data_IF_541705162995
#
_entry.id   IF_541705162995
#
_cell.length_a   1.000
_cell.length_b   1.000
_cell.length_c   1.000
_cell.angle_alpha   90.00
_cell.angle_beta   90.00
_cell.angle_gamma   90.00
#
_symmetry.space_group_name_H-M   'P 1'
#
loop_
_entity.id
_entity.type
_entity.pdbx_description
1 polymer ?
#
# COMPACT_ATOMS: atom_id res chain seq x y z
N UNK A 1 46.76 -33.01 1.78
CA UNK A 1 46.86 -31.82 0.70
C UNK A 1 45.68 -31.42 -0.51
N UNK A 2 45.16 -31.35 -0.55
CA UNK A 2 44.80 -29.48 -0.83
C UNK A 2 44.14 -29.38 -2.21
N UNK A 3 42.66 -29.17 -2.46
CA UNK A 3 41.92 -28.21 -2.17
C UNK A 3 40.51 -28.72 -2.99
N UNK A 4 39.17 -27.93 -2.49
CA UNK A 4 37.97 -27.87 -2.49
C UNK A 4 37.43 -26.37 -2.26
N UNK A 5 37.19 -25.72 -4.17
CA UNK A 5 36.45 -24.36 -3.91
C UNK A 5 35.75 -24.59 -4.82
N UNK A 6 34.36 -24.14 -5.22
CA UNK A 6 33.55 -22.94 -4.61
C UNK A 6 32.09 -23.64 -4.34
N UNK A 7 30.72 -23.17 -4.05
CA UNK A 7 30.43 -21.85 -2.95
C UNK A 7 29.20 -21.59 -2.95
N UNK A 8 28.30 -21.82 -2.17
CA UNK A 8 26.93 -21.05 -2.09
C UNK A 8 26.66 -20.82 -0.47
N UNK A 9 25.95 -19.72 -0.53
CA UNK A 9 25.28 -19.25 0.58
C UNK A 9 24.02 -19.38 1.35
N UNK A 10 23.82 -20.30 2.23
CA UNK A 10 22.77 -19.46 3.32
C UNK A 10 22.76 -19.22 4.52
N UNK A 11 22.27 -18.24 5.27
CA UNK A 11 22.36 -18.13 6.04
C UNK A 11 21.99 -17.95 7.70
N UNK A 12 22.84 -17.85 8.75
CA UNK A 12 22.70 -18.81 9.96
C UNK A 12 21.91 -17.21 10.95
N UNK A 13 20.59 -17.58 11.36
CA UNK A 13 20.05 -16.80 12.13
C UNK A 13 20.48 -17.42 13.94
N UNK A 14 21.24 -15.64 14.57
CA UNK A 14 21.11 -15.31 15.45
C UNK A 14 20.42 -14.21 16.67
N UNK A 15 19.67 -14.89 17.51
CA UNK A 15 19.08 -13.50 18.51
C UNK A 15 19.67 -12.52 19.15
N UNK A 16 19.67 -11.33 18.98
CA UNK A 16 20.28 -10.03 20.06
C UNK A 16 19.82 -10.07 21.04
N UNK A 17 20.73 -10.60 22.19
CA UNK A 17 20.75 -10.39 23.65
C UNK A 17 21.19 -8.67 23.79
N UNK A 18 20.46 -7.89 24.11
CA UNK A 18 20.86 -6.33 24.62
C UNK A 18 21.43 -6.91 26.26
N UNK A 19 22.57 -5.94 26.74
CA UNK A 19 23.04 -6.32 28.10
C UNK A 19 22.54 -4.94 28.19
N UNK A 20 22.16 -5.04 29.86
CA UNK A 20 21.99 -3.33 30.71
C UNK A 20 23.32 -3.22 31.08
N UNK A 21 23.81 -1.63 30.80
CA UNK A 21 25.01 -1.22 31.58
C UNK A 21 23.80 0.02 31.68
N UNK A 22 24.31 0.60 33.13
CA UNK A 22 24.08 1.51 33.78
C UNK A 22 24.27 2.85 33.98
N UNK A 23 23.49 3.97 33.83
CA UNK A 23 24.58 5.22 33.39
C UNK A 23 23.38 6.37 34.65
N UNK A 24 23.51 6.76 35.58
CA UNK A 24 22.89 7.60 36.52
C UNK A 24 22.75 9.19 36.08
N UNK A 25 21.04 9.63 36.30
CA UNK A 25 21.69 10.84 36.78
C UNK A 25 20.03 11.25 37.30
N UNK A 26 19.81 12.28 38.46
CA UNK A 26 18.84 12.41 39.18
C UNK A 26 17.84 12.67 38.73
N UNK A 27 16.95 12.53 39.21
CA UNK A 27 15.48 12.83 39.28
C UNK A 27 15.22 13.83 40.69
N UNK A 28 15.12 15.50 40.54
CA UNK A 28 14.74 16.26 41.58
C UNK A 28 12.86 16.05 41.69
N UNK A 29 12.87 15.57 43.03
CA UNK A 29 11.17 15.50 43.02
C UNK A 29 10.98 17.24 43.76
N UNK A 30 9.77 17.15 43.90
CA UNK A 30 9.04 18.86 43.79
C UNK A 30 9.00 18.21 45.67
N UNK A 31 9.10 19.27 46.34
CA UNK A 31 8.59 19.74 47.59
C UNK A 31 6.97 19.95 47.85
N UNK A 32 6.52 19.23 49.15
CA UNK A 32 5.20 19.49 48.94
C UNK A 32 4.71 20.51 49.70
N UNK A 33 3.69 21.16 49.28
CA UNK A 33 2.64 22.74 49.53
C UNK A 33 1.97 21.86 50.96
N UNK A 34 2.15 22.97 52.09
CA UNK A 34 2.13 22.89 52.74
C UNK A 34 0.88 23.77 52.75
N UNK A 35 -0.59 23.78 52.73
CA UNK A 35 -1.91 24.40 53.21
C UNK A 35 -1.93 25.48 54.30
N UNK A 36 -2.49 26.57 54.13
CA UNK A 36 -2.96 27.52 54.89
C UNK A 36 -4.43 26.66 55.51
N UNK A 37 -4.93 26.72 56.02
CA UNK A 37 -5.68 26.47 56.86
C UNK A 37 -6.47 27.60 57.13
N UNK A 38 -7.57 28.15 56.77
CA UNK A 38 -8.42 29.30 56.62
C UNK A 38 -9.82 28.46 57.49
N UNK A 39 -10.48 29.36 58.38
CA UNK A 39 -11.64 28.82 59.21
C UNK A 39 -12.25 30.37 59.27
N UNK A 40 -13.07 30.39 58.69
CA UNK A 40 -14.03 31.69 58.34
C UNK A 40 -14.89 32.17 59.24
N UNK A 41 -15.45 33.40 59.83
CA UNK A 41 -16.55 33.64 60.14
C UNK A 41 -16.58 34.89 59.87
N UNK A 42 -17.37 35.71 59.18
CA UNK A 42 -18.45 36.42 58.49
C UNK A 42 -18.99 37.55 59.30
N UNK A 43 -18.91 38.60 58.76
CA UNK A 43 -20.26 38.83 58.14
C UNK A 43 -20.19 40.51 57.65
N UNK A 44 -20.25 40.85 56.04
CA UNK A 44 -20.92 41.75 55.41
C UNK A 44 -21.97 42.79 56.43
N UNK A 45 -22.13 44.38 56.48
CA UNK A 45 -23.22 45.23 55.89
C UNK A 45 -22.54 46.34 55.51
N UNK A 46 -23.39 46.99 54.55
CA UNK A 46 -23.29 48.54 53.66
C UNK A 46 -23.86 49.64 54.48
N UNK A 47 -23.38 50.79 53.95
CA UNK A 47 -24.17 52.07 53.81
C UNK A 47 -23.68 52.92 54.77
N UNK A 48 -23.22 54.04 53.95
CA UNK A 48 -24.04 55.34 53.75
C UNK A 48 -24.12 56.13 54.76
N UNK A 49 -23.43 57.15 54.88
CA UNK A 49 -24.29 58.72 54.83
C UNK A 49 -23.92 59.03 56.27
N UNK A 50 -23.24 60.73 56.17
CA UNK A 50 -23.64 61.88 57.02
C UNK A 50 -24.03 62.05 58.11
N UNK A 51 -23.22 63.18 58.67
CA UNK A 51 -24.04 64.19 59.49
C UNK A 51 -24.03 64.34 60.60
N UNK A 52 -23.29 65.23 61.38
CA UNK A 52 -23.50 66.25 62.46
C UNK A 52 -23.37 65.84 64.01
N UNK A 53 -22.65 67.16 64.57
CA UNK A 53 -22.71 67.84 65.34
C UNK A 53 -22.89 67.64 66.78
N UNK A 54 -22.05 67.44 68.12
CA UNK A 54 -22.14 68.79 68.43
C UNK A 54 -20.73 68.63 69.72
N UNK A 55 -19.95 70.06 69.27
CA UNK A 55 -19.90 70.92 70.58
C UNK A 55 -19.57 71.09 71.56
N UNK A 56 -18.23 71.35 72.41
CA UNK A 56 -18.78 71.37 73.85
C UNK A 56 -17.56 72.57 73.95
N UNK A 57 -17.44 73.98 73.96
CA UNK A 57 -16.75 74.93 74.72
C UNK A 57 -16.43 75.67 75.81
N UNK A 58 -15.56 76.21 76.35
CA UNK A 58 -15.72 76.32 77.36
C UNK A 58 -14.31 76.78 78.04
N UNK A 59 -13.34 77.79 77.47
CA UNK A 59 -13.81 79.57 77.74
C UNK A 59 -12.86 79.55 79.35
N UNK A 60 -12.00 80.18 78.95
CA UNK A 60 -11.38 81.38 79.64
C UNK A 60 -11.56 82.24 80.97
N UNK A 61 -10.45 82.18 81.90
CA UNK A 61 -10.66 83.49 83.17
C UNK A 61 -9.57 84.08 82.89
N UNK A 62 -9.31 85.10 82.31
CA UNK A 62 -8.53 86.25 82.81
C UNK A 62 -8.93 86.53 84.37
N UNK A 63 -7.88 87.61 85.29
CA UNK A 63 -8.08 88.25 86.48
C UNK A 63 -7.53 89.16 86.39
N UNK A 64 -8.35 90.50 86.58
CA UNK A 64 -7.45 91.84 86.26
C UNK A 64 -6.97 92.78 87.71
N UNK A 65 -6.66 93.16 87.53
CA UNK A 65 -6.13 94.37 88.33
C UNK A 65 -6.67 95.23 89.25
N UNK A 66 -6.16 96.07 90.29
CA UNK A 66 -6.63 97.04 91.11
C UNK A 66 -6.78 96.45 92.53
N UNK A 67 -5.95 97.96 93.77
CA UNK A 67 -5.99 98.70 93.57
C UNK A 67 -5.64 99.71 95.38
N UNK A 68 -4.24 100.14 95.49
CA UNK A 68 -4.24 101.53 96.60
C UNK A 68 -4.70 101.51 97.66
N UNK A 69 -4.07 100.99 98.61
CA UNK A 69 -4.30 102.34 100.23
C UNK A 69 -2.80 102.58 100.69
N UNK A 70 -2.67 104.19 100.70
CA UNK A 70 -1.98 104.40 101.98
C UNK A 70 -1.74 103.68 102.82
N UNK A 71 -0.47 104.35 104.18
CA UNK A 71 -0.06 104.55 105.51
C UNK A 71 1.22 104.83 105.59
N UNK A 72 1.48 106.22 105.18
CA UNK A 72 2.18 107.47 106.19
C UNK A 72 2.89 106.59 107.49
N UNK A 73 3.89 107.99 107.60
CA UNK A 73 4.60 107.65 108.72
C UNK A 73 6.08 107.13 109.34
N UNK A 74 7.33 107.49 108.94
CA UNK A 74 8.38 108.01 109.47
C UNK A 74 9.16 107.08 110.77
N UNK A 75 10.35 106.81 109.80
CA UNK A 75 11.54 107.37 111.41
C UNK A 75 12.46 106.91 110.26
N UNK A 76 13.13 108.10 110.48
CA UNK A 76 14.47 108.39 109.43
C UNK A 76 15.76 107.73 110.38
N UNK A 77 16.81 107.69 108.99
CA UNK A 77 18.26 107.12 109.61
C UNK A 77 18.64 105.40 109.12
N UNK A 78 18.28 104.51 108.18
CA UNK A 78 18.84 103.73 107.57
C UNK A 78 18.18 103.25 106.67
N UNK A 79 18.00 104.17 105.35
CA UNK A 79 17.33 104.01 103.91
C UNK A 79 18.50 104.00 102.96
N UNK A 80 19.30 104.76 103.29
CA UNK A 80 20.91 104.71 102.28
C UNK A 80 21.59 103.15 101.94
N UNK A 81 21.42 102.61 103.07
CA UNK A 81 21.72 101.36 103.54
C UNK A 81 20.94 99.86 102.19
N UNK A 82 19.61 100.11 102.78
CA UNK A 82 18.83 99.34 101.58
C UNK A 82 18.28 99.91 100.56
N UNK A 83 18.50 100.85 99.96
CA UNK A 83 18.45 101.34 99.01
C UNK A 83 19.51 100.75 98.09
N UNK A 84 21.04 100.71 98.32
CA UNK A 84 21.98 100.15 97.76
C UNK A 84 22.24 98.89 97.34
N UNK A 85 21.19 97.99 98.84
CA UNK A 85 20.77 96.54 98.57
C UNK A 85 19.71 96.50 97.53
N UNK A 86 18.70 97.26 97.33
CA UNK A 86 17.82 97.47 96.64
C UNK A 86 18.16 97.58 95.00
N UNK A 87 19.37 98.52 94.70
CA UNK A 87 19.52 98.60 93.79
C UNK A 87 20.74 97.68 93.27
N UNK A 88 21.36 96.82 94.12
CA UNK A 88 22.84 95.89 93.82
C UNK A 88 21.79 94.86 93.22
N UNK A 89 20.57 94.60 93.77
CA UNK A 89 19.01 93.52 93.51
C UNK A 89 18.78 93.89 92.15
N UNK A 90 18.42 94.67 92.17
CA UNK A 90 17.75 95.13 90.63
C UNK A 90 18.64 94.82 90.03
N UNK A 91 19.79 95.11 89.84
CA UNK A 91 20.99 94.74 89.01
C UNK A 91 21.15 94.07 88.66
N UNK A 92 21.39 92.84 89.76
CA UNK A 92 21.59 91.49 89.65
C UNK A 92 20.05 90.67 89.18
N UNK A 93 19.19 91.29 89.45
CA UNK A 93 17.62 90.59 88.64
C UNK A 93 17.74 90.98 87.16
N UNK A 94 18.23 92.23 87.10
CA UNK A 94 18.64 92.42 85.90
C UNK A 94 19.80 91.73 85.03
N UNK A 95 20.83 91.39 85.51
CA UNK A 95 21.55 90.71 85.14
C UNK A 95 21.13 89.27 84.57
N UNK A 96 20.63 88.54 85.88
CA UNK A 96 19.33 87.14 85.28
C UNK A 96 18.50 87.26 84.66
N UNK A 97 18.02 88.14 84.02
CA UNK A 97 16.83 88.24 83.88
C UNK A 97 17.69 88.57 81.95
N UNK A 98 18.64 89.13 81.68
CA UNK A 98 19.53 89.35 80.51
C UNK A 98 19.96 87.64 80.63
N UNK A 99 20.04 86.89 81.45
CA UNK A 99 21.10 85.67 81.50
C UNK A 99 19.45 84.66 81.43
N UNK A 100 18.45 84.71 81.47
CA UNK A 100 17.34 83.72 81.30
C UNK A 100 17.35 83.96 79.68
N UNK A 101 17.04 85.36 79.16
CA UNK A 101 16.41 85.89 78.19
C UNK A 101 17.73 85.14 76.76
N UNK A 102 18.65 85.10 77.23
CA UNK A 102 19.90 84.61 76.87
C UNK A 102 19.64 83.19 76.49
N UNK A 103 19.37 82.73 78.05
CA UNK A 103 19.10 81.16 77.99
C UNK A 103 17.78 80.73 77.18
N UNK A 104 16.80 81.15 77.05
CA UNK A 104 15.23 80.92 76.28
C UNK A 104 15.60 81.43 74.98
N UNK A 105 16.49 82.34 74.01
CA UNK A 105 16.91 82.48 73.02
C UNK A 105 17.53 81.06 72.19
N UNK A 106 18.10 80.95 73.39
CA UNK A 106 19.57 79.60 73.21
C UNK A 106 18.47 78.42 73.10
N UNK A 107 17.37 78.32 73.90
CA UNK A 107 16.72 77.05 73.96
C UNK A 107 15.54 77.00 72.68
N UNK A 108 15.22 78.30 71.95
CA UNK A 108 14.12 78.49 70.70
C UNK A 108 15.04 78.25 69.80
N UNK A 109 16.62 78.67 69.73
CA UNK A 109 16.80 78.43 68.56
C UNK A 109 17.50 76.72 68.35
N UNK A 110 17.84 76.23 69.57
CA UNK A 110 18.02 74.55 69.56
C UNK A 110 17.34 74.11 68.71
N UNK A 111 15.37 74.32 69.82
CA UNK A 111 14.89 73.62 69.24
C UNK A 111 14.40 73.86 68.17
N UNK A 112 14.07 74.73 67.48
CA UNK A 112 13.93 75.12 66.02
C UNK A 112 14.69 74.55 65.24
N UNK A 113 16.26 74.35 65.71
CA UNK A 113 16.73 73.51 64.93
C UNK A 113 16.62 72.11 64.62
N UNK A 114 16.18 71.76 66.15
CA UNK A 114 15.81 70.73 66.06
C UNK A 114 14.69 69.86 65.01
N UNK A 115 14.04 70.71 65.48
CA UNK A 115 12.80 70.53 64.80
C UNK A 115 13.01 70.54 63.05
N UNK A 116 13.79 71.63 62.64
CA UNK A 116 13.99 71.42 60.92
C UNK A 116 15.04 70.28 60.60
N UNK A 117 15.72 69.98 61.49
CA UNK A 117 16.69 68.60 61.19
C UNK A 117 15.35 67.76 61.26
N UNK A 118 14.22 67.34 61.94
CA UNK A 118 13.48 66.48 61.85
C UNK A 118 12.38 66.43 61.08
N UNK A 119 12.24 67.58 60.62
CA UNK A 119 11.10 67.96 59.21
C UNK A 119 12.23 67.60 57.73
N UNK A 120 13.12 67.86 57.88
CA UNK A 120 14.47 67.75 56.83
C UNK A 120 14.68 66.20 56.89
N UNK A 121 15.16 65.45 57.11
CA UNK A 121 15.27 64.06 57.97
C UNK A 121 13.96 63.64 57.58
N UNK A 122 12.60 63.98 57.60
CA UNK A 122 11.47 62.96 57.27
C UNK A 122 10.86 63.03 55.70
N UNK A 123 11.48 64.68 55.43
CA UNK A 123 11.26 64.74 54.28
C UNK A 123 12.36 64.40 53.39
N UNK A 124 13.27 63.93 53.41
CA UNK A 124 14.25 63.57 52.77
C UNK A 124 14.25 61.84 52.61
N UNK A 125 13.16 61.12 53.81
CA UNK A 125 12.96 60.03 54.21
C UNK A 125 11.93 59.48 53.05
N UNK A 126 10.83 60.40 52.93
CA UNK A 126 10.12 60.47 52.12
C UNK A 126 9.69 60.91 50.77
N UNK A 127 10.76 61.71 50.05
CA UNK A 127 11.13 61.90 48.65
C UNK A 127 11.83 60.31 48.35
N UNK A 128 13.12 59.69 49.26
CA UNK A 128 13.57 58.79 49.01
C UNK A 128 12.80 57.47 48.29
N UNK A 129 11.64 57.18 49.62
CA UNK A 129 10.72 56.41 49.33
C UNK A 129 9.70 56.55 48.19
N UNK A 130 9.37 57.60 48.20
CA UNK A 130 8.36 57.96 47.08
C UNK A 130 9.14 57.48 45.73
N UNK A 131 10.39 57.96 45.46
CA UNK A 131 11.16 57.91 44.45
C UNK A 131 11.52 56.55 44.12
N UNK A 132 11.40 55.70 44.83
CA UNK A 132 11.71 54.05 45.30
C UNK A 132 10.40 53.58 44.69
N UNK A 133 9.31 53.90 45.15
CA UNK A 133 8.22 53.50 45.07
C UNK A 133 7.88 53.66 43.28
N UNK A 134 7.70 54.37 42.73
CA UNK A 134 7.55 54.95 40.93
C UNK A 134 8.29 54.39 40.18
N UNK A 135 9.61 54.15 40.98
CA UNK A 135 11.00 53.38 40.05
C UNK A 135 9.90 51.66 40.14
N UNK A 136 9.96 51.25 41.54
CA UNK A 136 9.36 50.32 41.44
C UNK A 136 8.50 49.80 40.45
N UNK A 137 7.39 50.72 40.56
CA UNK A 137 5.97 50.95 39.91
C UNK A 137 6.13 50.81 38.69
N UNK A 138 7.18 51.22 38.40
CA UNK A 138 7.46 51.68 36.41
C UNK A 138 8.05 49.91 36.24
N UNK A 139 8.61 49.75 36.31
CA UNK A 139 9.78 48.02 36.43
C UNK A 139 8.54 46.85 36.26
N UNK A 140 7.15 47.17 37.48
CA UNK A 140 6.35 46.49 37.07
C UNK A 140 5.43 46.37 35.85
N UNK A 141 5.24 47.93 36.11
CA UNK A 141 4.24 47.82 34.28
C UNK A 141 5.11 47.17 33.21
N UNK A 142 6.85 47.21 33.21
CA UNK A 142 6.94 47.31 31.78
C UNK A 142 7.60 45.89 32.29
N UNK A 143 7.66 44.85 33.17
CA UNK A 143 7.39 43.62 33.17
C UNK A 143 5.70 42.55 33.21
N UNK A 144 4.74 43.69 33.51
CA UNK A 144 3.66 42.98 33.26
C UNK A 144 3.35 43.50 31.62
N UNK A 145 3.80 44.26 30.65
CA UNK A 145 3.73 44.52 29.49
C UNK A 145 4.67 43.19 28.51
N UNK A 146 5.98 42.84 29.42
CA UNK A 146 6.47 41.59 28.51
C UNK A 146 6.04 40.39 28.90
N UNK A 147 5.48 40.44 29.88
CA UNK A 147 4.69 39.20 29.99
C UNK A 147 3.23 38.90 29.42
N UNK A 148 2.45 40.21 28.72
CA UNK A 148 1.82 39.83 27.61
C UNK A 148 2.14 39.67 26.45
N UNK A 149 3.26 40.61 25.60
CA UNK A 149 3.91 40.20 24.90
C UNK A 149 4.39 38.98 24.39
N UNK A 150 5.05 38.06 25.93
CA UNK A 150 5.75 36.89 25.77
C UNK A 150 4.11 35.71 25.65
N UNK A 151 3.10 36.32 26.34
CA UNK A 151 1.87 35.30 26.49
C UNK A 151 1.26 35.26 25.13
N UNK A 152 1.44 36.63 23.85
CA UNK A 152 0.68 37.08 22.43
C UNK A 152 1.50 35.93 21.74
N UNK A 153 2.71 35.98 21.98
CA UNK A 153 4.23 35.03 21.11
C UNK A 153 3.24 33.53 21.29
N UNK A 154 3.69 33.30 22.67
CA UNK A 154 2.96 31.66 22.84
C UNK A 154 1.91 31.40 22.17
N UNK A 155 0.56 32.17 22.15
CA UNK A 155 -0.47 32.10 21.24
C UNK A 155 -0.46 32.31 20.03
N UNK A 156 0.10 32.71 19.48
CA UNK A 156 0.46 32.58 18.35
C UNK A 156 1.31 31.82 17.21
N UNK A 157 2.39 31.08 18.08
CA UNK A 157 3.10 30.13 17.82
C UNK A 157 1.82 28.95 18.55
N UNK A 158 1.23 28.88 19.31
CA UNK A 158 -0.02 27.66 19.48
C UNK A 158 -0.25 27.72 18.16
N UNK A 159 -1.29 28.61 17.66
CA UNK A 159 -2.18 28.60 16.38
C UNK A 159 -1.44 28.64 15.80
N UNK A 160 -0.07 28.25 15.42
CA UNK A 160 0.94 28.27 14.20
C UNK A 160 0.68 26.38 13.83
N UNK A 161 1.04 25.82 15.36
CA UNK A 161 1.32 24.21 15.83
C UNK A 161 0.04 23.81 15.33
N UNK A 162 -1.08 24.12 15.89
CA UNK A 162 -2.21 23.41 15.54
C UNK A 162 -3.16 23.55 13.64
N UNK A 163 -2.64 24.74 12.98
CA UNK A 163 -3.00 24.68 11.78
C UNK A 163 -1.66 23.90 11.40
N UNK A 164 -0.42 23.60 11.15
CA UNK A 164 0.46 22.91 10.83
C UNK A 164 -0.50 21.19 10.81
N UNK A 165 -0.55 20.78 12.35
CA UNK A 165 -1.41 19.66 12.71
C UNK A 165 -2.65 19.38 11.94
N UNK A 166 -3.66 20.53 11.76
CA UNK A 166 -4.65 19.89 10.71
C UNK A 166 -4.01 19.74 9.11
N UNK A 167 -3.21 20.94 8.81
CA UNK A 167 -2.81 20.26 7.35
C UNK A 167 -2.31 19.29 7.15
N UNK A 168 -1.50 18.62 8.39
CA UNK A 168 -0.39 17.28 7.84
C UNK A 168 -1.97 16.37 8.13
N UNK A 169 -2.77 16.05 8.98
CA UNK A 169 -3.75 15.39 9.08
C UNK A 169 -4.59 15.45 7.73
N UNK A 170 -4.76 16.62 7.02
CA UNK A 170 -5.58 16.71 6.12
C UNK A 170 -4.55 15.75 4.81
N UNK A 171 -3.07 15.99 4.63
CA UNK A 171 -1.93 15.39 3.91
C UNK A 171 -2.49 13.56 4.19
N UNK A 172 -2.37 13.47 5.67
CA UNK A 172 -2.39 12.27 5.55
C UNK A 172 -3.88 11.32 4.91
N UNK A 173 -4.47 12.19 5.25
CA UNK A 173 -6.13 11.81 4.71
C UNK A 173 -5.93 11.53 3.20
N UNK A 174 -5.49 12.19 2.38
CA UNK A 174 -5.14 12.51 1.02
C UNK A 174 -4.44 11.27 0.51
N UNK A 175 -3.54 10.93 1.18
CA UNK A 175 -1.94 10.19 1.13
C UNK A 175 -3.22 8.41 1.24
N UNK A 176 -3.92 8.32 2.19
CA UNK A 176 -5.09 7.03 2.54
C UNK A 176 -5.53 7.16 1.15
N UNK A 177 -6.18 8.02 1.38
CA UNK A 177 -7.51 7.94 -0.10
C UNK A 177 -6.37 7.75 -1.31
N UNK A 178 -5.24 8.12 -1.94
CA UNK A 178 -4.73 7.99 -3.10
C UNK A 178 -4.03 6.44 -2.75
N UNK A 179 -3.93 5.89 -1.83
CA UNK A 179 -3.09 4.50 -1.62
C UNK A 179 -4.56 3.60 -1.84
N UNK A 180 -5.83 3.81 -1.34
CA UNK A 180 -6.75 3.12 -1.43
C UNK A 180 -7.21 2.92 -3.08
N UNK A 181 -7.30 4.11 -3.64
CA UNK A 181 -7.53 4.46 -4.98
C UNK A 181 -6.72 3.64 -5.93
N UNK A 182 -4.68 3.72 -5.75
CA UNK A 182 -3.95 3.09 -6.43
C UNK A 182 -4.44 1.25 -6.10
N UNK A 183 -4.48 0.97 -4.82
CA UNK A 183 -4.85 -0.39 -4.41
C UNK A 183 -5.96 -1.03 -5.46
N UNK A 184 -6.97 0.05 -5.32
CA UNK A 184 -8.46 -0.50 -6.21
C UNK A 184 -7.87 -0.43 -7.58
N UNK A 185 -7.20 0.26 -8.44
CA UNK A 185 -6.82 0.55 -9.78
C UNK A 185 -5.84 -0.83 -9.73
N UNK A 186 -4.92 -0.99 -9.29
CA UNK A 186 -3.80 -2.24 -8.47
C UNK A 186 -4.96 -3.53 -8.82
N UNK A 187 -5.57 -3.47 -8.06
CA UNK A 187 -6.68 -4.60 -8.07
C UNK A 187 -7.41 -4.81 -9.59
N UNK A 188 -7.96 -3.55 -9.68
CA UNK A 188 -8.69 -3.59 -11.52
C UNK A 188 -7.86 -3.78 -12.38
N UNK A 189 -6.58 -3.51 -12.78
CA UNK A 189 -5.53 -3.89 -13.45
C UNK A 189 -5.37 -5.78 -13.83
N UNK A 190 -4.87 -6.23 -12.22
CA UNK A 190 -4.61 -6.91 -12.01
C UNK A 190 -6.01 -8.05 -12.21
N UNK A 191 -6.91 -7.86 -11.97
CA UNK A 191 -8.14 -8.54 -12.37
C UNK A 191 -8.22 -8.71 -14.26
N UNK A 192 -8.01 -7.16 -14.90
CA UNK A 192 -8.18 -7.14 -16.47
C UNK A 192 -6.98 -8.02 -17.12
N UNK A 193 -6.04 -7.89 -16.68
CA UNK A 193 -4.33 -8.65 -17.14
C UNK A 193 -4.53 -9.69 -16.71
N UNK A 194 -5.13 -10.55 -15.62
CA UNK A 194 -5.12 -11.61 -14.98
C UNK A 194 -5.64 -12.77 -16.57
N UNK A 195 -6.22 -12.34 -17.59
CA UNK A 195 -6.45 -13.08 -18.36
C UNK A 195 -5.46 -13.52 -19.62
N UNK A 196 -4.44 -12.98 -19.33
CA UNK A 196 -3.23 -13.72 -20.30
C UNK A 196 -2.76 -14.31 -19.45
N UNK A 197 -2.80 -16.06 -19.80
CA UNK A 197 -2.37 -16.99 -20.01
C UNK A 197 -2.06 -17.50 -21.30
N UNK A 198 -1.38 -16.56 -21.21
CA UNK A 198 -0.71 -17.03 -23.21
C UNK A 198 0.65 -17.64 -22.78
N UNK A 199 0.65 -19.08 -23.32
CA UNK A 199 1.53 -20.23 -23.88
C UNK A 199 2.48 -19.65 -24.55
N UNK A 200 3.89 -19.82 -24.27
CA UNK A 200 4.72 -20.33 -25.71
C UNK A 200 4.57 -21.35 -26.31
N UNK A 201 5.03 -20.55 -27.70
CA UNK A 201 5.17 -21.40 -28.60
C UNK A 201 6.19 -22.44 -28.87
N UNK A 202 7.12 -22.99 -27.65
CA UNK A 202 8.32 -23.70 -27.28
C UNK A 202 7.34 -24.83 -26.36
N UNK A 203 6.42 -24.96 -25.58
CA UNK A 203 5.72 -25.34 -24.48
C UNK A 203 4.64 -26.23 -25.93
N UNK A 204 4.26 -25.36 -26.71
CA UNK A 204 3.13 -26.18 -27.64
C UNK A 204 3.77 -27.48 -28.10
N UNK A 205 5.12 -26.94 -28.81
CA UNK A 205 5.81 -27.51 -29.89
C UNK A 205 6.60 -29.01 -28.53
N UNK A 206 6.60 -28.54 -27.62
CA UNK A 206 6.85 -29.61 -26.78
C UNK A 206 5.94 -31.02 -26.28
N UNK A 207 4.56 -30.16 -26.07
CA UNK A 207 3.41 -30.70 -25.61
C UNK A 207 2.88 -31.85 -26.86
N UNK A 208 2.55 -30.93 -28.17
CA UNK A 208 2.66 -31.97 -29.28
C UNK A 208 3.73 -33.15 -29.76
N UNK A 209 4.84 -32.43 -29.58
CA UNK A 209 6.38 -33.77 -29.47
C UNK A 209 5.73 -35.03 -28.66
N UNK A 210 5.25 -34.61 -27.40
CA UNK A 210 5.41 -35.88 -26.31
C UNK A 210 3.62 -36.24 -26.93
N UNK A 211 2.53 -35.87 -27.48
CA UNK A 211 1.49 -36.63 -27.74
C UNK A 211 1.91 -37.32 -29.33
N UNK A 212 2.70 -36.85 -30.33
CA UNK A 212 3.16 -37.56 -30.90
C UNK A 212 3.93 -38.99 -30.52
N UNK A 213 4.87 -38.58 -29.94
CA UNK A 213 5.77 -39.50 -29.19
C UNK A 213 4.93 -40.96 -28.47
N UNK A 214 3.85 -40.59 -27.79
CA UNK A 214 3.17 -41.14 -27.03
C UNK A 214 2.41 -41.82 -27.71
N UNK A 215 1.93 -41.55 -29.03
CA UNK A 215 0.93 -42.47 -30.10
C UNK A 215 2.01 -43.28 -31.04
N UNK A 216 3.39 -42.95 -31.07
CA UNK A 216 4.28 -43.91 -31.47
C UNK A 216 4.49 -44.84 -30.31
N UNK A 217 4.81 -44.61 -29.17
CA UNK A 217 5.17 -45.80 -28.15
C UNK A 217 3.57 -46.67 -27.73
N UNK A 218 2.44 -46.09 -27.85
CA UNK A 218 1.25 -46.50 -28.26
C UNK A 218 1.16 -48.03 -29.12
N UNK A 219 1.34 -47.31 -30.25
CA UNK A 219 1.30 -47.92 -31.79
C UNK A 219 2.19 -49.09 -31.66
N UNK A 220 3.60 -48.82 -30.94
CA UNK A 220 4.61 -49.91 -31.01
C UNK A 220 4.11 -51.23 -29.85
N UNK A 221 4.04 -50.70 -28.69
CA UNK A 221 3.46 -51.72 -27.93
C UNK A 221 2.07 -52.55 -27.93
N UNK A 222 1.35 -51.99 -28.63
CA UNK A 222 0.13 -53.17 -28.84
C UNK A 222 0.15 -53.52 -30.36
N UNK A 223 1.04 -52.90 -31.31
CA UNK A 223 0.50 -53.77 -32.68
C UNK A 223 2.01 -53.79 -33.12
N UNK A 224 2.79 -54.14 -32.55
CA UNK A 224 4.38 -54.07 -33.19
C UNK A 224 4.52 -55.69 -33.92
N UNK A 225 3.86 -56.80 -33.08
CA UNK A 225 3.75 -58.19 -33.35
C UNK A 225 2.85 -57.81 -34.62
N UNK A 226 1.60 -57.37 -34.56
CA UNK A 226 0.41 -58.02 -35.37
C UNK A 226 0.58 -57.81 -36.77
N UNK A 227 -0.18 -58.77 -37.27
CA UNK A 227 -0.26 -58.63 -38.90
C UNK A 227 -1.52 -58.31 -39.21
N UNK A 228 -1.33 -57.30 -40.16
CA UNK A 228 -3.01 -56.58 -41.03
C UNK A 228 -3.53 -57.27 -41.65
N UNK A 229 -4.78 -57.31 -41.99
CA UNK A 229 -5.20 -58.17 -42.25
C UNK A 229 -6.84 -57.59 -43.23
N UNK A 230 -6.57 -56.95 -43.86
CA UNK A 230 -7.71 -55.84 -44.21
C UNK A 230 -8.98 -56.26 -45.23
N UNK A 231 -8.34 -57.85 -45.90
CA UNK A 231 -9.44 -58.61 -46.42
C UNK A 231 -10.62 -59.13 -45.51
N UNK A 232 -10.48 -58.84 -43.80
CA UNK A 232 -11.14 -58.85 -43.07
C UNK A 232 -12.57 -57.87 -43.21
N UNK A 233 -11.87 -56.72 -43.26
CA UNK A 233 -12.79 -55.40 -43.47
C UNK A 233 -14.32 -55.30 -43.91
N UNK A 234 -15.33 -54.94 -43.49
CA UNK A 234 -16.61 -54.46 -43.98
C UNK A 234 -16.60 -53.35 -45.23
N UNK A 235 -16.92 -53.69 -46.26
CA UNK A 235 -16.81 -52.29 -47.00
C UNK A 235 -17.06 -50.89 -46.87
N UNK A 236 -17.78 -50.71 -45.48
CA UNK A 236 -17.69 -49.57 -44.73
C UNK A 236 -16.64 -49.15 -43.69
N UNK A 237 -16.05 -50.32 -43.51
CA UNK A 237 -14.81 -49.49 -43.00
C UNK A 237 -13.91 -49.91 -43.96
N UNK A 238 -13.42 -50.11 -45.09
CA UNK A 238 -12.59 -49.62 -45.73
C UNK A 238 -12.83 -48.55 -47.20
N UNK A 239 -14.59 -48.05 -47.26
CA UNK A 239 -14.26 -46.97 -47.44
C UNK A 239 -13.86 -45.42 -46.14
N UNK A 240 -14.67 -45.92 -44.92
CA UNK A 240 -13.13 -44.93 -44.22
C UNK A 240 -12.42 -44.81 -43.91
N UNK A 241 -11.36 -45.92 -44.21
CA UNK A 241 -10.19 -45.96 -44.39
C UNK A 241 -9.39 -45.69 -45.61
N UNK A 242 -9.94 -45.52 -46.37
CA UNK A 242 -9.69 -44.93 -47.91
C UNK A 242 -9.87 -43.07 -47.55
N UNK A 243 -11.00 -42.80 -46.71
CA UNK A 243 -10.99 -41.31 -46.64
C UNK A 243 -10.14 -41.14 -45.20
N UNK A 244 -9.82 -41.43 -44.46
CA UNK A 244 -8.69 -41.24 -43.18
C UNK A 244 -6.98 -41.37 -43.96
N UNK A 245 -7.08 -42.37 -44.87
CA UNK A 245 -5.24 -42.61 -45.08
C UNK A 245 -6.07 -43.13 -46.37
N UNK A 246 -5.85 -42.10 -47.95
CA UNK A 246 -5.91 -42.82 -49.31
C UNK A 246 -5.17 -43.82 -49.56
N UNK A 247 -3.64 -43.75 -49.39
CA UNK A 247 -2.83 -45.13 -49.83
C UNK A 247 -2.34 -46.25 -48.78
N UNK A 248 -3.56 -46.30 -47.92
CA UNK A 248 -3.91 -47.54 -47.04
C UNK A 248 -3.24 -48.85 -47.47
N UNK A 249 -3.61 -49.35 -48.77
CA UNK A 249 -3.73 -50.69 -49.31
C UNK A 249 -2.37 -51.16 -49.21
N UNK A 250 -1.29 -49.76 -50.03
CA UNK A 250 -0.03 -50.10 -49.99
C UNK A 250 0.96 -49.77 -48.79
N UNK A 251 0.55 -49.16 -47.79
CA UNK A 251 1.07 -49.09 -46.77
C UNK A 251 0.94 -49.83 -46.12
N UNK A 252 -0.31 -50.78 -45.90
CA UNK A 252 -0.39 -52.30 -45.34
C UNK A 252 0.54 -53.28 -45.45
N UNK A 253 1.02 -52.98 -46.56
CA UNK A 253 2.20 -53.85 -46.97
C UNK A 253 3.82 -53.65 -46.47
N UNK A 254 3.98 -52.20 -46.70
CA UNK A 254 5.11 -51.57 -46.50
C UNK A 254 5.79 -51.21 -44.69
N UNK A 255 4.31 -50.58 -44.67
CA UNK A 255 4.89 -49.53 -43.15
C UNK A 255 3.40 -49.63 -42.25
N UNK A 256 3.41 -51.11 -41.73
CA UNK A 256 2.08 -51.09 -40.37
C UNK A 256 2.20 -50.12 -39.59
N UNK A 257 2.85 -49.39 -38.91
CA UNK A 257 3.33 -48.53 -38.19
C UNK A 257 2.84 -47.48 -38.15
N UNK A 258 3.48 -46.67 -39.43
CA UNK A 258 2.82 -45.35 -39.35
C UNK A 258 1.26 -45.54 -40.15
N UNK A 259 0.56 -46.47 -41.16
CA UNK A 259 -0.24 -46.39 -41.05
C UNK A 259 -1.81 -46.43 -40.17
N UNK A 260 -1.40 -47.04 -39.07
CA UNK A 260 -1.63 -47.29 -37.82
C UNK A 260 -2.20 -46.07 -37.17
N UNK A 261 -0.40 -45.02 -37.10
CA UNK A 261 -0.69 -43.98 -36.38
C UNK A 261 -1.30 -42.67 -37.37
N UNK A 262 -1.33 -43.06 -38.26
CA UNK A 262 -2.18 -42.03 -39.42
C UNK A 262 -3.27 -42.27 -38.95
N UNK A 263 -4.12 -43.04 -38.39
CA UNK A 263 -5.86 -43.51 -39.07
C UNK A 263 -5.45 -42.89 -37.54
N UNK A 264 -4.93 -42.83 -36.34
CA UNK A 264 -4.95 -42.39 -34.86
C UNK A 264 -5.08 -41.03 -34.76
N UNK A 265 -4.29 -40.44 -35.56
CA UNK A 265 -3.82 -38.83 -35.84
C UNK A 265 -5.29 -38.14 -36.71
N UNK A 266 -5.12 -38.64 -37.86
CA UNK A 266 -6.47 -37.70 -38.83
C UNK A 266 -7.96 -37.68 -37.76
N UNK A 267 -8.11 -39.24 -36.87
CA UNK A 267 -9.36 -39.01 -35.98
C UNK A 267 -9.61 -37.79 -34.83
N UNK A 268 -8.01 -37.74 -34.47
CA UNK A 268 -7.96 -36.95 -33.32
C UNK A 268 -8.19 -35.69 -33.99
N UNK A 269 -7.86 -35.12 -35.11
CA UNK A 269 -7.77 -33.97 -35.73
C UNK A 269 -9.60 -34.04 -36.08
N UNK A 270 -9.82 -34.89 -36.85
CA UNK A 270 -11.38 -34.58 -37.20
C UNK A 270 -12.29 -34.25 -35.89
N UNK A 271 -11.93 -35.06 -34.89
CA UNK A 271 -12.81 -34.74 -33.61
C UNK A 271 -12.29 -34.36 -32.64
N UNK A 272 -10.89 -33.75 -32.36
CA UNK A 272 -10.61 -33.15 -31.24
C UNK A 272 -10.12 -31.64 -31.57
N UNK A 273 -9.18 -31.89 -32.64
CA UNK A 273 -8.53 -30.33 -33.26
C UNK A 273 -9.22 -29.78 -34.03
N UNK A 274 -10.04 -29.99 -34.96
CA UNK A 274 -10.93 -29.16 -35.67
C UNK A 274 -12.27 -28.44 -35.28
N UNK A 275 -12.42 -29.34 -33.12
CA UNK A 275 -13.74 -28.61 -32.53
C UNK A 275 -12.96 -27.38 -32.38
N UNK A 276 -14.15 -26.06 -32.48
CA UNK A 276 -14.10 -24.88 -32.48
C UNK A 276 -13.35 -24.93 -31.08
N UNK A 277 -13.93 -25.76 -30.02
CA UNK A 277 -13.74 -25.73 -28.47
C UNK A 277 -14.40 -26.72 -27.93
N UNK A 278 -13.38 -28.08 -27.16
CA UNK A 278 -13.44 -29.51 -27.09
C UNK A 278 -14.61 -29.50 -25.93
N UNK A 279 -15.29 -30.44 -26.03
CA UNK A 279 -16.64 -30.40 -25.14
C UNK A 279 -17.61 -29.31 -25.14
N UNK A 280 -18.34 -28.47 -26.13
CA UNK A 280 -19.53 -27.86 -26.25
C UNK A 280 -19.99 -28.72 -27.62
N UNK A 281 -20.86 -28.77 -27.10
CA UNK A 281 -22.05 -28.98 -28.25
C UNK A 281 -22.21 -28.24 -29.55
N UNK A 282 -22.50 -29.08 -30.65
CA UNK A 282 -22.01 -28.36 -32.42
C UNK A 282 -23.12 -26.70 -32.47
N UNK A 283 -23.68 -26.97 -31.71
CA UNK A 283 -25.02 -25.68 -31.76
C UNK A 283 -24.47 -24.31 -30.81
N UNK A 284 -23.35 -24.67 -29.56
CA UNK A 284 -22.97 -23.78 -28.45
C UNK A 284 -21.95 -23.43 -29.69
N UNK A 285 -21.32 -24.04 -30.05
CA UNK A 285 -19.99 -23.59 -30.89
C UNK A 285 -20.53 -22.86 -32.18
N UNK A 286 -21.48 -23.67 -32.51
CA UNK A 286 -21.62 -22.23 -33.91
C UNK A 286 -22.35 -21.37 -33.82
N UNK A 287 -22.59 -20.58 -32.75
CA UNK A 287 -23.37 -19.63 -32.05
C UNK A 287 -22.49 -18.93 -31.88
N UNK A 288 -20.95 -19.51 -30.97
CA UNK A 288 -19.90 -18.41 -30.38
C UNK A 288 -18.70 -18.11 -31.71
N UNK A 289 -19.09 -19.39 -32.86
CA UNK A 289 -18.22 -18.82 -34.20
C UNK A 289 -18.64 -17.61 -35.08
N UNK A 290 -20.40 -17.83 -34.70
CA UNK A 290 -20.70 -16.58 -35.68
C UNK A 290 -20.77 -14.91 -35.03
N UNK A 291 -20.66 -15.30 -33.73
CA UNK A 291 -20.33 -13.94 -32.64
C UNK A 291 -19.39 -13.60 -33.04
N UNK A 292 -17.83 -14.55 -33.10
CA UNK A 292 -16.70 -14.13 -33.57
C UNK A 292 -16.55 -13.60 -34.98
N UNK A 293 -17.51 -14.08 -36.15
CA UNK A 293 -16.91 -14.08 -37.27
C UNK A 293 -18.27 -12.07 -37.06
N UNK A 294 -18.81 -11.98 -36.36
CA UNK A 294 -19.61 -10.51 -36.48
C UNK A 294 -19.11 -9.67 -35.67
N UNK A 295 -18.40 -9.94 -34.52
CA UNK A 295 -17.19 -9.10 -33.92
C UNK A 295 -15.71 -8.60 -34.95
N UNK A 296 -15.59 -9.87 -36.21
CA UNK A 296 -14.27 -9.67 -36.88
C UNK A 296 -15.12 -8.13 -37.97
N UNK A 297 -16.08 -8.74 -38.41
CA UNK A 297 -16.60 -7.42 -39.07
C UNK A 297 -16.79 -6.23 -38.38
N UNK A 298 -17.05 -6.01 -37.56
CA UNK A 298 -17.27 -4.53 -36.59
C UNK A 298 -16.37 -4.34 -36.02
N UNK A 299 -15.28 -4.26 -34.99
CA UNK A 299 -14.06 -4.17 -34.39
C UNK A 299 -12.87 -4.61 -35.03
N UNK A 300 -12.78 -5.06 -35.97
CA UNK A 300 -11.36 -5.94 -36.27
C UNK A 300 -11.07 -7.14 -35.62
N UNK A 301 -9.82 -7.70 -36.57
CA UNK A 301 -9.65 -9.12 -36.10
C UNK A 301 -8.96 -9.74 -34.79
N UNK A 302 -8.31 -8.20 -34.27
CA UNK A 302 -7.63 -7.72 -33.13
C UNK A 302 -8.52 -8.33 -32.17
N UNK A 303 -9.57 -7.39 -32.06
CA UNK A 303 -11.13 -7.35 -31.25
C UNK A 303 -11.43 -8.79 -31.00
N UNK A 304 -11.77 -8.82 -32.06
CA UNK A 304 -12.59 -10.66 -31.72
C UNK A 304 -11.50 -12.03 -31.44
N UNK A 305 -10.53 -11.79 -31.86
CA UNK A 305 -9.18 -12.72 -31.62
C UNK A 305 -9.27 -12.75 -29.70
N UNK A 306 -9.21 -11.70 -28.93
CA UNK A 306 -9.20 -10.82 -28.15
C UNK A 306 -10.27 -11.64 -27.12
N UNK A 307 -11.68 -11.61 -27.52
CA UNK A 307 -13.00 -11.75 -27.17
C UNK A 307 -12.96 -13.24 -27.06
N UNK A 308 -12.53 -14.22 -28.08
CA UNK A 308 -12.82 -15.25 -28.45
C UNK A 308 -11.54 -16.06 -27.13
N UNK A 309 -10.49 -15.42 -27.25
CA UNK A 309 -9.38 -15.97 -25.86
C UNK A 309 -10.14 -15.95 -24.72
N UNK A 310 -10.53 -14.55 -24.57
CA UNK A 310 -11.22 -14.19 -22.72
C UNK A 310 -12.34 -15.21 -22.77
N UNK A 311 -13.20 -15.22 -23.87
CA UNK A 311 -14.33 -16.02 -23.90
C UNK A 311 -14.14 -17.65 -23.63
N UNK A 312 -13.51 -18.08 -24.66
CA UNK A 312 -12.97 -19.25 -24.02
C UNK A 312 -12.27 -19.67 -22.91
N UNK A 313 -11.18 -18.86 -22.00
CA UNK A 313 -11.02 -19.06 -21.17
C UNK A 313 -11.85 -19.18 -19.90
N UNK A 314 -12.81 -18.20 -20.34
CA UNK A 314 -14.05 -18.11 -18.77
C UNK A 314 -14.54 -19.57 -19.06
N UNK A 315 -15.11 -19.81 -20.36
CA UNK A 315 -15.83 -21.48 -20.59
C UNK A 315 -14.78 -22.49 -19.65
N UNK A 316 -13.45 -22.33 -20.18
CA UNK A 316 -12.30 -23.26 -19.64
C UNK A 316 -12.71 -23.61 -18.08
N UNK A 317 -12.45 -22.26 -17.29
CA UNK A 317 -12.51 -22.21 -16.05
C UNK A 317 -13.78 -22.45 -15.11
N UNK A 318 -15.20 -22.01 -15.78
CA UNK A 318 -16.32 -21.95 -15.18
C UNK A 318 -17.42 -23.07 -15.24
N UNK A 319 -17.49 -23.38 -16.76
CA UNK A 319 -18.04 -24.56 -17.63
C UNK A 319 -17.36 -26.12 -17.21
N UNK A 320 -16.36 -26.48 -16.57
CA UNK A 320 -15.60 -27.13 -16.51
C UNK A 320 -16.33 -28.54 -15.82
N UNK A 321 -17.68 -28.71 -15.02
CA UNK A 321 -18.28 -29.64 -14.50
C UNK A 321 -18.77 -29.84 -15.94
N UNK A 322 -19.72 -28.74 -16.34
CA UNK A 322 -20.79 -29.15 -18.15
C UNK A 322 -20.23 -30.00 -19.04
N UNK A 323 -18.56 -29.42 -18.92
CA UNK A 323 -17.76 -29.24 -20.53
C UNK A 323 -17.35 -31.51 -19.94
N UNK A 324 -17.45 -31.46 -18.72
CA UNK A 324 -16.70 -32.72 -18.12
C UNK A 324 -17.32 -33.89 -18.99
N UNK A 325 -18.99 -33.96 -18.78
CA UNK A 325 -19.96 -34.77 -19.28
C UNK A 325 -19.86 -34.77 -20.98
N UNK A 326 -19.94 -33.81 -21.33
CA UNK A 326 -19.58 -34.05 -23.19
C UNK A 326 -18.18 -34.49 -23.62
N UNK A 327 -16.76 -33.99 -22.84
CA UNK A 327 -15.60 -34.32 -22.35
C UNK A 327 -15.98 -36.07 -22.96
N UNK A 328 -15.64 -36.58 -21.72
CA UNK A 328 -16.32 -38.29 -21.57
C UNK A 328 -16.51 -38.46 -22.66
N UNK A 329 -18.11 -38.04 -23.71
CA UNK A 329 -18.85 -38.40 -24.10
C UNK A 329 -17.47 -38.72 -25.86
N UNK A 330 -17.23 -37.67 -26.14
CA UNK A 330 -16.12 -37.38 -27.01
C UNK A 330 -15.05 -38.01 -26.63
N UNK A 331 -14.16 -38.68 -25.49
CA UNK A 331 -13.52 -39.56 -25.50
C UNK A 331 -13.80 -40.54 -25.77
N UNK A 332 -15.16 -41.34 -25.33
CA UNK A 332 -15.69 -42.91 -26.20
C UNK A 332 -16.12 -42.88 -27.37
N UNK A 333 -16.43 -42.05 -28.33
CA UNK A 333 -16.61 -41.80 -29.51
C UNK A 333 -15.35 -42.23 -29.94
N UNK A 334 -14.45 -41.29 -29.94
CA UNK A 334 -12.70 -41.54 -30.62
C UNK A 334 -12.71 -43.07 -29.89
N UNK A 335 -12.95 -43.45 -29.02
CA UNK A 335 -12.10 -44.89 -29.02
C UNK A 335 -13.15 -45.88 -29.65
N UNK A 336 -14.01 -45.53 -29.44
CA UNK A 336 -15.38 -46.60 -30.35
C UNK A 336 -14.45 -46.42 -31.59
N UNK A 337 -14.66 -45.28 -32.32
CA UNK A 337 -14.04 -45.38 -33.49
C UNK A 337 -13.00 -45.99 -34.00
N UNK A 338 -11.94 -45.46 -32.80
CA UNK A 338 -10.36 -46.13 -33.18
C UNK A 338 -10.31 -47.63 -33.45
N UNK A 339 -11.17 -47.96 -32.51
CA UNK A 339 -11.62 -49.54 -32.25
C UNK A 339 -12.13 -50.08 -33.11
N UNK A 340 -13.19 -49.61 -33.82
CA UNK A 340 -14.15 -50.14 -34.58
C UNK A 340 -13.04 -50.08 -35.85
N UNK A 341 -12.55 -49.74 -36.34
CA UNK A 341 -11.57 -49.36 -37.30
C UNK A 341 -10.50 -49.78 -37.36
N UNK A 342 -9.67 -50.70 -36.17
CA UNK A 342 -8.34 -51.03 -35.85
C UNK A 342 -9.07 -52.41 -35.69
N UNK A 343 -9.87 -53.08 -35.01
CA UNK A 343 -10.35 -54.49 -34.71
C UNK A 343 -10.56 -54.99 -36.02
N UNK A 344 -11.11 -54.45 -37.44
CA UNK A 344 -11.29 -54.57 -38.35
C UNK A 344 -10.21 -55.12 -39.30
N UNK A 345 -9.01 -54.37 -39.20
CA UNK A 345 -8.29 -54.73 -39.89
C UNK A 345 -7.08 -54.93 -39.35
N UNK A 346 -6.84 -55.67 -37.92
CA UNK A 346 -5.82 -56.04 -37.27
C UNK A 346 -6.47 -57.25 -36.36
N UNK A 347 -5.99 -58.50 -36.44
CA UNK A 347 -5.91 -59.76 -36.29
C UNK A 347 -6.04 -60.15 -34.62
N UNK A 348 -5.86 -58.36 -33.67
CA UNK A 348 -5.70 -59.13 -32.38
C UNK A 348 -7.04 -58.26 -31.67
N UNK A 349 -7.24 -58.79 -30.29
CA UNK A 349 -8.36 -58.23 -29.66
C UNK A 349 -8.18 -57.12 -29.30
N UNK A 350 -9.17 -56.34 -28.98
CA UNK A 350 -9.29 -55.35 -28.15
C UNK A 350 -8.91 -55.19 -26.13
N UNK A 351 -8.15 -54.75 -25.36
CA UNK A 351 -7.49 -55.18 -24.68
C UNK A 351 -7.63 -53.97 -23.88
N UNK A 352 -8.35 -54.52 -22.39
CA UNK A 352 -8.69 -52.71 -21.79
C UNK A 352 -7.24 -52.15 -21.22
N UNK A 353 -6.18 -52.84 -21.58
CA UNK A 353 -4.88 -51.95 -21.14
C UNK A 353 -4.85 -50.92 -22.69
N UNK A 354 -5.15 -51.90 -23.47
CA UNK A 354 -5.10 -50.45 -24.98
C UNK A 354 -5.82 -49.18 -24.61
N UNK A 355 -7.15 -49.45 -24.63
CA UNK A 355 -8.31 -48.85 -24.57
C UNK A 355 -7.70 -47.47 -23.42
N UNK A 356 -7.14 -48.30 -22.04
CA UNK A 356 -6.71 -47.55 -21.13
C UNK A 356 -5.62 -46.19 -21.39
N UNK A 357 -4.47 -47.03 -22.40
CA UNK A 357 -3.76 -45.69 -22.78
C UNK A 357 -4.18 -45.28 -23.98
N UNK A 358 -5.02 -45.46 -25.12
CA UNK A 358 -5.92 -44.24 -25.59
C UNK A 358 -5.94 -43.34 -24.83
N UNK A 359 -7.50 -43.73 -24.17
CA UNK A 359 -7.91 -42.42 -23.14
C UNK A 359 -6.59 -41.82 -22.68
N UNK A 360 -5.60 -41.90 -22.26
CA UNK A 360 -4.75 -41.10 -21.80
C UNK A 360 -4.42 -40.04 -22.80
N UNK A 361 -4.11 -40.84 -24.26
CA UNK A 361 -3.87 -39.95 -25.44
C UNK A 361 -4.66 -38.78 -25.75
N UNK A 362 -6.22 -39.46 -25.98
CA UNK A 362 -7.09 -38.77 -26.08
C UNK A 362 -7.24 -37.54 -25.15
N UNK A 363 -7.52 -37.52 -23.62
CA UNK A 363 -7.31 -36.65 -22.91
C UNK A 363 -6.21 -35.83 -23.07
N UNK A 364 -4.66 -36.34 -23.06
CA UNK A 364 -3.63 -35.28 -23.45
C UNK A 364 -4.08 -34.16 -24.71
N UNK A 365 -4.50 -34.74 -25.83
CA UNK A 365 -5.06 -33.79 -27.28
C UNK A 365 -5.85 -33.22 -26.61
N UNK A 366 -7.34 -33.64 -25.85
CA UNK A 366 -8.24 -32.52 -25.90
C UNK A 366 -8.08 -31.57 -24.71
N UNK A 367 -6.77 -31.48 -23.83
CA UNK A 367 -6.14 -30.54 -23.38
C UNK A 367 -5.27 -29.53 -23.66
N UNK A 368 -4.64 -30.39 -24.81
CA UNK A 368 -4.06 -29.24 -25.45
C UNK A 368 -4.58 -28.40 -26.76
N UNK A 369 -5.46 -29.28 -27.47
CA UNK A 369 -6.78 -28.73 -28.43
C UNK A 369 -7.20 -27.47 -27.61
N UNK A 370 -8.08 -27.72 -26.06
CA UNK A 370 -8.18 -26.40 -25.08
C UNK A 370 -7.47 -25.02 -24.76
N UNK A 371 -6.53 -25.34 -24.76
CA UNK A 371 -4.71 -24.77 -24.42
C UNK A 371 -4.60 -23.69 -25.79
N UNK A 372 -4.59 -24.13 -27.08
CA UNK A 372 -4.11 -23.78 -28.23
C UNK A 372 -5.49 -22.70 -28.39
N UNK A 373 -7.01 -23.49 -28.58
CA UNK A 373 -7.89 -22.80 -28.28
C UNK A 373 -8.32 -21.39 -27.87
N UNK A 374 -7.72 -21.30 -26.49
CA UNK A 374 -7.52 -19.88 -25.28
C UNK A 374 -6.27 -18.97 -26.24
N UNK A 375 -5.56 -19.24 -26.89
CA UNK A 375 -4.60 -18.23 -27.19
C UNK A 375 -5.23 -16.96 -28.03
N UNK A 376 -4.71 -15.90 -27.85
CA UNK A 376 -4.93 -14.70 -28.91
C UNK A 376 -4.65 -15.04 -30.03
N UNK A 377 -3.10 -15.47 -30.47
CA UNK A 377 -3.36 -15.93 -31.71
C UNK A 377 -4.05 -17.20 -32.11
N UNK A 378 -4.45 -17.66 -33.46
CA UNK A 378 -4.84 -18.38 -33.91
C UNK A 378 -3.69 -19.77 -34.35
N UNK A 379 -4.02 -20.56 -33.46
CA UNK A 379 -3.44 -22.13 -33.88
C UNK A 379 -4.44 -23.46 -34.02
N UNK A 380 -3.73 -23.66 -35.26
CA UNK A 380 -4.79 -24.21 -35.95
C UNK A 380 -3.52 -25.72 -36.49
N UNK A 381 -3.81 -26.93 -35.97
CA UNK A 381 -3.68 -27.93 -36.33
C UNK A 381 -4.13 -28.69 -37.61
N UNK A 382 -2.94 -29.39 -38.25
CA UNK A 382 -3.67 -29.61 -39.64
C UNK A 382 -3.08 -30.85 -40.16
N UNK A 383 -3.02 -31.64 -40.38
CA UNK A 383 -2.64 -32.81 -41.56
C UNK A 383 -2.21 -32.23 -43.38
N UNK A 384 -1.81 -32.44 -43.83
CA UNK A 384 -1.44 -32.39 -45.26
C UNK A 384 -2.21 -33.21 -46.14
N UNK A 385 -3.48 -32.83 -47.04
CA UNK A 385 -3.94 -34.07 -47.62
C UNK A 385 -3.84 -34.87 -48.71
N UNK A 386 -3.45 -35.83 -48.53
CA UNK A 386 -2.97 -36.85 -49.65
C UNK A 386 -3.82 -37.60 -51.07
N UNK A 387 -4.01 -36.84 -52.22
CA UNK A 387 -4.81 -36.91 -52.76
C UNK A 387 -4.84 -37.72 -53.54
N UNK A 388 -5.50 -39.16 -54.48
CA UNK A 388 -5.01 -40.41 -55.24
C UNK A 388 -4.46 -39.92 -56.22
N UNK A 389 -5.07 -39.06 -56.90
CA UNK A 389 -4.75 -38.51 -58.32
C UNK A 389 -3.43 -37.30 -58.21
N UNK A 390 -3.08 -36.80 -57.01
CA UNK A 390 -1.85 -35.58 -56.82
C UNK A 390 -0.89 -36.17 -56.01
N UNK A 391 0.66 -35.56 -56.69
CA UNK A 391 1.34 -35.81 -55.65
C UNK A 391 1.43 -34.90 -55.33
N UNK A 392 1.25 -35.40 -53.71
CA UNK A 392 2.00 -34.57 -52.63
C UNK A 392 3.22 -34.42 -52.23
N UNK A 393 4.17 -33.71 -52.21
CA UNK A 393 5.41 -33.61 -52.47
C UNK A 393 5.71 -33.22 -50.93
N UNK A 394 7.29 -34.10 -50.33
CA UNK A 394 7.37 -33.42 -49.05
C UNK A 394 8.01 -32.05 -49.38
N UNK A 395 7.58 -30.76 -48.24
CA UNK A 395 8.34 -29.58 -47.77
C UNK A 395 8.89 -29.67 -46.59
N UNK A 396 10.49 -29.86 -46.39
CA UNK A 396 11.04 -29.41 -45.50
C UNK A 396 11.11 -28.45 -44.42
N UNK A 397 10.11 -27.02 -44.42
CA UNK A 397 9.68 -25.95 -43.95
C UNK A 397 8.55 -26.77 -42.80
N UNK A 398 7.35 -27.25 -43.35
CA UNK A 398 6.57 -28.10 -42.51
C UNK A 398 6.36 -29.15 -41.99
N UNK A 399 7.66 -30.09 -42.82
CA UNK A 399 7.30 -31.65 -42.56
C UNK A 399 8.62 -31.79 -42.36
N UNK A 400 8.43 -33.40 -41.13
CA UNK A 400 9.61 -33.85 -40.90
C UNK A 400 9.46 -35.35 -41.03
N UNK A 401 10.62 -35.91 -41.76
CA UNK A 401 10.27 -37.35 -42.06
C UNK A 401 10.54 -38.48 -40.96
N UNK A 402 9.78 -39.97 -41.21
CA UNK A 402 10.39 -40.78 -39.96
C UNK A 402 10.74 -41.92 -40.59
N UNK A 403 10.83 -42.14 -41.95
CA UNK A 403 12.04 -42.86 -42.58
C UNK A 403 13.53 -42.67 -41.81
N UNK A 404 14.18 -41.76 -41.96
CA UNK A 404 15.08 -41.54 -41.37
C UNK A 404 16.47 -41.46 -42.40
N UNK A 405 15.74 -40.81 -43.85
CA UNK A 405 16.69 -41.01 -45.09
C UNK A 405 17.17 -39.69 -44.91
N UNK A 406 18.00 -39.02 -45.20
CA UNK A 406 18.58 -37.57 -45.57
C UNK A 406 18.19 -36.81 -46.22
N UNK A 407 17.44 -35.44 -45.65
CA UNK A 407 16.82 -34.49 -46.05
C UNK A 407 16.28 -33.67 -47.52
N UNK A 408 18.00 -33.71 -48.10
CA UNK A 408 18.45 -33.12 -48.71
C UNK A 408 17.91 -34.12 -50.00
N UNK A 409 17.75 -35.39 -50.08
CA UNK A 409 16.93 -35.75 -51.16
C UNK A 409 15.99 -36.30 -51.16
N UNK A 410 14.89 -35.57 -49.85
CA UNK A 410 13.60 -35.98 -49.72
C UNK A 410 12.69 -35.29 -50.39
N UNK A 411 13.17 -33.30 -50.27
CA UNK A 411 12.44 -32.50 -51.23
C UNK A 411 11.79 -32.81 -52.73
N UNK A 412 12.09 -33.54 -53.55
CA UNK A 412 11.31 -34.42 -54.80
C UNK A 412 10.76 -35.57 -54.32
N UNK A 413 10.78 -36.09 -53.36
CA UNK A 413 10.05 -37.51 -52.74
C UNK A 413 8.24 -37.22 -52.76
N UNK A 414 7.69 -38.13 -52.73
CA UNK A 414 6.02 -38.32 -52.80
C UNK A 414 5.85 -38.55 -51.09
N UNK A 415 5.42 -37.76 -50.49
CA UNK A 415 4.74 -38.41 -48.84
C UNK A 415 3.46 -39.70 -49.31
N UNK A 416 3.78 -40.92 -48.38
CA UNK A 416 2.80 -41.78 -48.83
C UNK A 416 1.96 -41.45 -47.40
N UNK A 417 2.21 -41.15 -46.23
CA UNK A 417 1.37 -41.05 -45.47
C UNK A 417 1.64 -39.94 -44.44
N UNK A 418 0.99 -39.06 -44.01
CA UNK A 418 0.91 -38.37 -42.48
C UNK A 418 0.69 -38.95 -41.28
N UNK A 419 1.56 -39.14 -40.52
CA UNK A 419 1.97 -40.48 -39.16
C UNK A 419 1.41 -39.29 -38.13
N UNK A 420 1.45 -37.66 -37.85
CA UNK A 420 0.85 -36.75 -37.04
C UNK A 420 1.15 -35.62 -37.54
N UNK A 421 0.24 -34.75 -36.75
CA UNK A 421 -0.02 -33.55 -37.92
C UNK A 421 0.60 -32.10 -37.15
N UNK A 422 0.83 -31.12 -38.31
CA UNK A 422 1.58 -29.60 -37.97
C UNK A 422 0.54 -28.69 -37.16
N UNK A 423 1.45 -27.94 -35.95
CA UNK A 423 0.81 -27.25 -35.73
C UNK A 423 1.24 -25.72 -36.36
N UNK A 424 0.25 -24.46 -36.77
CA UNK A 424 0.65 -23.42 -37.32
C UNK A 424 -0.03 -22.09 -36.87
N UNK A 425 1.00 -21.65 -36.20
CA UNK A 425 0.00 -20.47 -35.55
C UNK A 425 0.02 -19.24 -36.63
N UNK A 426 -0.98 -18.66 -36.64
CA UNK A 426 -1.25 -17.27 -37.46
C UNK A 426 -1.65 -16.33 -36.72
N UNK A 427 -0.69 -14.67 -37.11
CA UNK A 427 -1.05 -13.51 -35.97
C UNK A 427 0.15 -13.92 -35.13
N UNK A 428 0.04 -12.44 -34.09
CA UNK A 428 1.42 -12.35 -33.24
C UNK A 428 0.22 -12.18 -31.92
N UNK A 429 1.61 -12.27 -30.68
CA UNK A 429 0.88 -12.28 -29.26
C UNK A 429 -0.59 -11.85 -29.28
N UNK A 430 -0.89 -10.88 -29.39
CA UNK A 430 -1.60 -9.65 -29.10
C UNK A 430 -2.74 -10.11 -30.65
N UNK A 431 -2.85 -11.48 -31.14
CA UNK A 431 -3.98 -12.05 -32.18
C UNK A 431 -4.01 -10.95 -33.28
N UNK A 432 -3.18 -10.26 -33.56
CA UNK A 432 -3.23 -9.04 -34.87
C UNK A 432 -2.35 -10.09 -35.65
N UNK A 433 -2.16 -8.74 -36.57
CA UNK A 433 -1.11 -9.25 -38.12
C UNK A 433 -1.29 -10.93 -38.68
N UNK A 434 -2.27 -11.21 -39.17
CA UNK A 434 -3.38 -12.20 -39.95
C UNK A 434 -2.16 -13.04 -40.59
N UNK A 435 -1.21 -12.77 -41.67
CA UNK A 435 -0.30 -12.94 -42.50
C UNK A 435 0.98 -13.12 -41.91
N UNK A 436 1.31 -12.87 -40.60
CA UNK A 436 2.38 -13.62 -39.73
C UNK A 436 2.15 -15.20 -39.64
N UNK A 437 2.78 -16.06 -40.12
CA UNK A 437 2.50 -17.30 -40.02
C UNK A 437 3.62 -18.38 -39.80
N UNK A 438 3.96 -18.83 -38.61
CA UNK A 438 4.82 -19.47 -37.88
C UNK A 438 4.44 -21.15 -37.70
N UNK A 439 5.52 -22.31 -38.51
CA UNK A 439 5.58 -23.38 -38.02
C UNK A 439 5.99 -23.68 -36.53
N UNK A 440 5.30 -23.99 -35.33
CA UNK A 440 4.92 -24.40 -34.08
C UNK A 440 5.66 -25.75 -33.66
N UNK A 441 4.98 -26.70 -34.90
CA UNK A 441 5.29 -28.06 -34.77
C UNK A 441 5.08 -28.79 -35.98
N UNK A 442 6.21 -29.28 -37.22
CA UNK A 442 6.41 -29.79 -38.07
C UNK A 442 5.03 -31.14 -38.08
N UNK A 443 4.79 -31.50 -39.20
CA UNK A 443 4.05 -32.69 -39.47
C UNK A 443 5.26 -34.08 -39.54
N UNK A 444 4.70 -34.96 -39.72
CA UNK A 444 5.70 -36.37 -39.14
C UNK A 444 5.07 -37.13 -40.45
N UNK A 445 5.73 -37.27 -41.46
CA UNK A 445 5.32 -38.45 -42.53
C UNK A 445 6.11 -39.04 -43.05
N UNK A 446 5.66 -40.16 -43.65
CA UNK A 446 6.39 -41.02 -44.46
C UNK A 446 7.04 -40.88 -45.92
N UNK A 447 7.53 -40.65 -46.71
CA UNK A 447 7.92 -40.74 -48.04
C UNK A 447 8.07 -42.02 -48.04
N UNK A 448 7.90 -41.88 -49.94
CA UNK A 448 7.68 -42.69 -50.85
C UNK A 448 9.32 -43.64 -50.60
N UNK A 449 9.47 -44.91 -50.43
CA UNK A 449 11.09 -45.40 -50.65
C UNK A 449 11.76 -45.19 -52.30
N UNK A 450 12.84 -45.31 -52.41
CA UNK A 450 13.30 -45.11 -53.21
C UNK A 450 12.81 -46.55 -54.32
#
# INVERSE_FOLDING_TARGET
MTDKRRGASSSTSHPIRSTASSRSSSIIAPPPRAQLGNASASSVLENDDASSIKSREGSIKEQREGSIKDKDYSSSSGTAALLKEKDEKISELKRGLIEIEAEFARQVERLSQNESETAAFWQSKHSTLNQQFLRTDTELRLLRAEMELREGERDEFNEGLEFFKREIKARDDEIRRLRTDLMGLKKWLSTSTRTEEQESDELFAGDMARLGNGLQEWAIQHFRRTKIVISKASPSVENELSQLVPMYSELAKTSKLPLLQSIVSTILVEMIFDAYFVGLSKDQANKLKQTQECLESLSGEESANQWRAVTLTMVRKEASLKLHAETTAIVEDVIARVTRILSSIVDVDTTDARDHALRGLVNTAIELARRLAVQKAVFKVTMPQILPHQKTIFDPSEMEDIGGEDEDGLSTREICCVTFPSVIKTGDEHGSHSHLRNIVSKARVLCSPE
#
